data_IF_162270314924
#
_entry.id   IF_162270314924
#
_cell.length_a   1.000
_cell.length_b   1.000
_cell.length_c   1.000
_cell.angle_alpha   90.00
_cell.angle_beta   90.00
_cell.angle_gamma   90.00
#
_symmetry.space_group_name_H-M   'P 1'
#
loop_
_entity.id
_entity.type
_entity.pdbx_description
1 polymer ?
#
# COMPACT_ATOMS: atom_id res chain seq x y z
N UNK A 1 47.16 -46.04 -24.52
CA UNK A 1 46.24 -46.20 -25.22
C UNK A 1 45.84 -47.21 -23.99
N UNK A 2 44.47 -46.65 -23.61
CA UNK A 2 43.19 -46.18 -24.29
C UNK A 2 42.83 -44.42 -23.89
N UNK A 3 42.55 -43.57 -25.03
CA UNK A 3 41.79 -42.41 -24.84
C UNK A 3 39.99 -42.89 -24.96
N UNK A 4 39.89 -42.50 -23.54
CA UNK A 4 38.17 -42.44 -23.15
C UNK A 4 37.78 -41.00 -23.49
N UNK A 5 37.78 -41.23 -24.80
CA UNK A 5 37.34 -39.96 -25.27
C UNK A 5 35.98 -38.98 -24.68
N UNK A 6 36.82 -38.04 -25.07
CA UNK A 6 35.59 -36.79 -24.02
C UNK A 6 34.45 -37.03 -24.69
N UNK A 7 33.78 -37.33 -25.77
CA UNK A 7 32.66 -37.66 -26.20
C UNK A 7 31.88 -38.21 -25.49
N UNK A 8 32.63 -39.16 -24.38
CA UNK A 8 31.90 -40.20 -23.31
C UNK A 8 31.51 -39.11 -21.78
N UNK A 9 32.16 -38.12 -21.69
CA UNK A 9 32.33 -37.25 -20.59
C UNK A 9 30.71 -35.85 -21.21
N UNK A 10 31.52 -36.20 -21.87
CA UNK A 10 29.93 -34.61 -22.53
C UNK A 10 28.97 -35.61 -22.92
N UNK A 11 28.70 -36.44 -23.35
CA UNK A 11 27.27 -37.26 -23.29
C UNK A 11 26.77 -37.75 -21.98
N UNK A 12 27.41 -37.81 -21.16
CA UNK A 12 27.02 -37.81 -19.89
C UNK A 12 26.58 -36.70 -19.23
N UNK A 13 27.54 -35.75 -19.26
CA UNK A 13 27.00 -34.24 -18.94
C UNK A 13 25.36 -33.91 -19.50
N UNK A 14 25.72 -34.23 -20.70
CA UNK A 14 24.59 -34.06 -21.80
C UNK A 14 22.86 -34.96 -21.40
N UNK A 15 23.50 -35.99 -20.77
CA UNK A 15 22.24 -37.11 -20.53
C UNK A 15 21.80 -36.45 -18.94
N UNK A 16 23.21 -35.69 -17.65
CA UNK A 16 22.78 -35.40 -16.91
C UNK A 16 21.75 -34.19 -16.76
N UNK A 17 21.97 -33.18 -17.66
CA UNK A 17 21.29 -31.83 -18.23
C UNK A 17 20.22 -32.34 -18.16
N UNK A 18 19.57 -33.70 -19.18
CA UNK A 18 18.09 -33.94 -19.38
C UNK A 18 17.00 -34.46 -18.17
N UNK A 19 18.04 -34.67 -16.75
CA UNK A 19 17.65 -34.96 -15.62
C UNK A 19 16.87 -34.30 -14.65
N UNK A 20 16.96 -32.56 -15.01
CA UNK A 20 16.29 -31.64 -14.25
C UNK A 20 14.53 -31.96 -14.78
N UNK A 21 14.09 -31.95 -13.85
CA UNK A 21 12.66 -31.84 -13.79
C UNK A 21 12.18 -30.38 -14.17
N UNK A 22 12.52 -29.56 -15.59
CA UNK A 22 11.92 -28.52 -15.99
C UNK A 22 10.68 -28.66 -16.13
N UNK A 23 9.44 -28.17 -15.39
CA UNK A 23 8.41 -27.54 -15.92
C UNK A 23 7.37 -28.60 -16.33
N UNK A 24 6.35 -28.54 -15.21
CA UNK A 24 5.15 -29.35 -15.97
C UNK A 24 4.45 -28.31 -17.04
N UNK A 25 4.29 -28.76 -18.44
CA UNK A 25 3.70 -28.76 -19.22
C UNK A 25 2.24 -27.78 -18.65
N UNK A 26 2.60 -26.37 -18.30
CA UNK A 26 1.09 -25.77 -17.53
C UNK A 26 0.27 -25.72 -18.97
N UNK A 27 -1.35 -25.94 -18.62
CA UNK A 27 -1.89 -25.51 -20.00
C UNK A 27 -2.22 -23.55 -19.63
N UNK A 28 -1.73 -23.26 -20.79
CA UNK A 28 -1.34 -22.06 -21.05
C UNK A 28 -2.81 -20.87 -21.78
N UNK A 29 -3.95 -21.76 -20.92
CA UNK A 29 -5.53 -21.39 -21.81
C UNK A 29 -5.78 -20.30 -20.81
N UNK A 30 -5.19 -20.11 -19.37
CA UNK A 30 -5.49 -19.95 -17.77
C UNK A 30 -7.15 -19.86 -17.15
N UNK A 31 -7.83 -21.13 -17.71
CA UNK A 31 -9.00 -21.42 -17.92
C UNK A 31 -9.15 -23.09 -17.61
N UNK A 32 -9.57 -23.36 -16.41
CA UNK A 32 -9.97 -24.55 -15.61
C UNK A 32 -11.19 -25.05 -15.61
N UNK A 33 -11.70 -26.04 -16.37
CA UNK A 33 -12.84 -27.12 -15.85
C UNK A 33 -13.10 -27.12 -15.04
N UNK A 34 -13.86 -27.75 -14.24
CA UNK A 34 -14.11 -28.50 -12.45
C UNK A 34 -13.94 -30.09 -13.23
N UNK A 35 -14.67 -30.60 -14.77
CA UNK A 35 -14.52 -31.86 -14.48
C UNK A 35 -13.13 -32.40 -15.25
N UNK A 36 -11.97 -31.51 -15.44
CA UNK A 36 -10.78 -31.67 -15.38
C UNK A 36 -10.22 -32.70 -14.48
N UNK A 37 -9.42 -33.48 -15.36
CA UNK A 37 -8.50 -35.02 -14.43
C UNK A 37 -7.53 -34.40 -13.25
N UNK A 38 -7.21 -32.84 -13.30
CA UNK A 38 -6.58 -32.24 -12.15
C UNK A 38 -7.46 -31.25 -11.80
N UNK A 39 -7.90 -31.59 -10.46
CA UNK A 39 -8.56 -30.65 -9.36
C UNK A 39 -7.88 -30.48 -8.22
N UNK A 40 -6.70 -31.11 -7.91
CA UNK A 40 -5.73 -31.53 -6.78
C UNK A 40 -4.51 -30.83 -6.92
N UNK A 41 -3.77 -30.61 -6.24
CA UNK A 41 -2.15 -29.72 -6.71
C UNK A 41 -1.89 -29.81 -4.74
N UNK A 42 -0.43 -30.07 -5.18
CA UNK A 42 0.59 -30.73 -3.87
C UNK A 42 1.68 -29.66 -3.96
N UNK A 43 2.14 -28.70 -2.87
CA UNK A 43 3.55 -28.20 -3.44
C UNK A 43 4.47 -29.36 -2.67
N UNK A 44 5.48 -29.52 -3.58
CA UNK A 44 7.15 -30.01 -3.40
C UNK A 44 7.85 -29.23 -2.99
N UNK A 45 9.22 -29.53 -2.66
CA UNK A 45 10.25 -29.30 -2.38
C UNK A 45 10.91 -28.58 -3.28
N UNK A 46 11.78 -27.78 -3.22
CA UNK A 46 12.61 -27.52 -4.84
C UNK A 46 13.47 -28.01 -5.02
N UNK A 47 13.18 -28.46 -6.31
CA UNK A 47 14.62 -29.25 -7.15
C UNK A 47 15.54 -28.10 -7.42
N UNK A 48 16.69 -28.02 -7.26
CA UNK A 48 17.69 -27.49 -7.15
C UNK A 48 17.71 -25.82 -7.17
N UNK A 49 19.16 -25.24 -7.19
CA UNK A 49 19.38 -23.48 -6.02
C UNK A 49 19.09 -22.70 -7.02
N UNK A 50 18.52 -22.48 -8.48
CA UNK A 50 18.53 -21.47 -9.65
C UNK A 50 17.97 -20.56 -9.50
N UNK A 51 16.58 -20.11 -8.36
CA UNK A 51 15.97 -18.87 -8.97
C UNK A 51 15.59 -17.95 -7.22
N UNK A 52 15.94 -17.17 -7.14
CA UNK A 52 16.14 -16.24 -5.81
C UNK A 52 14.33 -16.24 -5.46
N UNK A 53 13.37 -16.61 -5.79
CA UNK A 53 11.90 -17.54 -5.37
C UNK A 53 11.72 -18.88 -5.89
N UNK A 54 10.92 -19.78 -5.35
CA UNK A 54 10.65 -20.98 -5.83
C UNK A 54 9.53 -20.85 -5.79
N UNK A 55 8.52 -21.35 -7.01
CA UNK A 55 7.47 -21.49 -7.33
C UNK A 55 6.74 -22.46 -7.86
N UNK A 56 6.17 -23.44 -7.36
CA UNK A 56 5.12 -24.63 -7.86
C UNK A 56 4.43 -23.84 -8.77
N UNK A 57 4.12 -23.60 -10.08
CA UNK A 57 3.22 -22.88 -11.01
C UNK A 57 1.86 -23.82 -11.43
N UNK A 58 0.80 -23.61 -10.85
CA UNK A 58 -0.40 -24.60 -11.29
C UNK A 58 -1.15 -23.74 -12.84
N UNK A 59 -1.36 -22.51 -12.91
CA UNK A 59 -1.91 -22.57 -13.72
C UNK A 59 -1.26 -20.23 -14.54
N UNK A 60 -0.92 -20.21 -15.45
CA UNK A 60 -0.43 -19.40 -16.18
C UNK A 60 -1.49 -18.62 -17.03
N UNK A 61 -1.69 -17.40 -17.40
CA UNK A 61 -2.62 -16.55 -18.12
C UNK A 61 -2.52 -16.94 -19.74
N UNK A 62 -3.44 -16.33 -20.38
CA UNK A 62 -3.34 -16.47 -21.64
C UNK A 62 -2.43 -16.29 -22.48
N UNK A 63 -2.15 -14.47 -22.23
CA UNK A 63 -0.56 -14.21 -22.51
C UNK A 63 0.74 -14.85 -22.25
N UNK A 64 0.75 -16.21 -21.87
CA UNK A 64 2.03 -16.57 -21.69
C UNK A 64 2.65 -17.83 -22.78
N UNK A 65 1.45 -17.23 -24.17
CA UNK A 65 1.95 -17.69 -25.70
C UNK A 65 3.00 -17.13 -26.37
N UNK A 66 2.71 -16.06 -26.23
CA UNK A 66 3.85 -14.92 -27.03
C UNK A 66 4.99 -15.01 -26.89
N UNK A 67 6.40 -15.23 -27.25
CA UNK A 67 7.71 -15.00 -27.03
C UNK A 67 7.82 -13.51 -27.11
N UNK A 68 7.45 -12.95 -28.31
CA UNK A 68 7.39 -11.23 -28.04
C UNK A 68 6.73 -10.60 -27.18
N UNK A 69 5.77 -10.94 -26.40
CA UNK A 69 5.14 -9.93 -25.49
C UNK A 69 4.93 -10.89 -24.00
N UNK A 70 6.31 -11.17 -22.96
CA UNK A 70 6.20 -11.72 -22.51
C UNK A 70 6.07 -11.33 -21.01
N UNK A 71 4.61 -10.62 -20.44
CA UNK A 71 4.35 -10.78 -19.65
C UNK A 71 3.41 -11.80 -19.29
N UNK A 72 3.57 -12.40 -18.50
CA UNK A 72 2.50 -13.69 -17.78
C UNK A 72 2.11 -13.79 -16.42
N UNK A 73 0.97 -14.02 -16.22
CA UNK A 73 0.58 -13.84 -15.02
C UNK A 73 0.46 -15.78 -14.80
N UNK A 74 1.14 -15.80 -12.96
CA UNK A 74 0.64 -17.30 -12.63
C UNK A 74 0.42 -17.37 -11.46
N UNK A 75 -0.37 -18.37 -11.49
CA UNK A 75 -1.02 -18.96 -9.69
C UNK A 75 -0.25 -20.36 -9.69
N UNK A 76 -0.10 -20.34 -8.20
CA UNK A 76 0.40 -21.39 -7.38
C UNK A 76 1.11 -21.51 -5.97
N UNK A 77 1.64 -22.29 -5.70
CA UNK A 77 2.46 -21.93 -4.77
C UNK A 77 3.82 -21.34 -4.26
N UNK A 78 4.06 -20.40 -3.71
CA UNK A 78 5.02 -19.38 -3.48
C UNK A 78 6.29 -19.30 -2.61
N UNK A 79 7.31 -19.43 -2.59
CA UNK A 79 7.86 -19.58 -1.48
C UNK A 79 9.58 -18.99 -1.67
N UNK A 80 9.71 -17.94 -0.52
CA UNK A 80 11.18 -17.79 -0.92
C UNK A 80 12.25 -18.27 0.08
N UNK A 81 13.19 -17.94 -0.71
CA UNK A 81 14.58 -19.13 -0.48
C UNK A 81 14.00 -20.51 0.36
N UNK A 82 14.28 -21.00 1.15
CA UNK A 82 14.18 -22.35 1.88
C UNK A 82 12.92 -23.01 1.57
N UNK A 83 11.93 -22.38 1.37
CA UNK A 83 10.32 -23.31 1.30
C UNK A 83 10.30 -23.99 2.31
N UNK A 84 10.22 -24.28 3.57
CA UNK A 84 9.73 -24.36 4.76
C UNK A 84 8.31 -24.06 5.39
N UNK A 85 8.22 -22.52 4.29
CA UNK A 85 6.84 -22.59 4.28
C UNK A 85 6.38 -21.67 2.88
N UNK A 86 5.10 -21.61 2.51
CA UNK A 86 4.26 -21.59 1.76
C UNK A 86 3.32 -20.87 1.58
N UNK A 87 2.71 -19.60 0.21
CA UNK A 87 1.56 -19.47 0.64
C UNK A 87 1.18 -19.68 -0.90
N UNK A 88 -0.17 -19.72 -1.13
CA UNK A 88 -0.89 -19.75 -2.19
C UNK A 88 -0.92 -18.03 -2.99
N UNK A 89 -0.68 -18.43 -3.88
CA UNK A 89 -0.45 -16.71 -4.75
C UNK A 89 -1.20 -16.97 -6.33
N UNK A 90 -0.91 -15.68 -6.74
CA UNK A 90 -0.46 -14.83 -8.40
C UNK A 90 0.23 -14.27 -8.01
N UNK A 91 1.24 -13.82 -8.96
CA UNK A 91 2.44 -13.70 -9.03
C UNK A 91 2.88 -13.07 -10.71
N UNK A 92 3.98 -11.72 -10.67
CA UNK A 92 4.90 -12.05 -11.53
C UNK A 92 5.67 -12.93 -11.87
N UNK A 93 6.51 -13.97 -12.68
CA UNK A 93 7.80 -14.32 -12.92
C UNK A 93 8.43 -13.68 -13.79
N UNK A 94 9.53 -12.59 -13.18
CA UNK A 94 10.98 -12.07 -13.60
C UNK A 94 12.08 -12.56 -12.61
N UNK A 95 12.98 -11.26 -12.84
CA UNK A 95 13.99 -11.72 -11.78
C UNK A 95 14.23 -11.10 -10.54
N UNK A 96 12.81 -10.82 -10.15
CA UNK A 96 12.19 -10.58 -8.69
C UNK A 96 11.11 -10.45 -8.31
N UNK A 97 10.80 -11.81 -8.62
CA UNK A 97 9.13 -12.39 -7.98
C UNK A 97 8.42 -11.98 -7.58
N UNK A 98 7.32 -11.22 -7.66
CA UNK A 98 6.25 -10.47 -7.24
C UNK A 98 4.97 -11.07 -7.15
N UNK A 99 4.44 -11.01 -5.52
CA UNK A 99 3.32 -11.19 -5.14
C UNK A 99 2.34 -10.28 -5.34
N UNK A 100 1.25 -10.78 -6.16
CA UNK A 100 -0.01 -9.53 -6.49
C UNK A 100 -1.03 -9.94 -5.51
N UNK A 101 -1.12 -11.18 -5.24
CA UNK A 101 -2.89 -11.62 -3.99
C UNK A 101 -2.10 -12.36 -3.34
N UNK A 102 -2.33 -12.92 -1.96
CA UNK A 102 -2.36 -14.30 -1.75
C UNK A 102 -3.25 -14.63 -0.52
N UNK A 103 -4.05 -15.83 -0.63
CA UNK A 103 -4.92 -16.38 -0.23
C UNK A 103 -4.55 -16.60 1.67
N UNK A 104 -3.22 -16.75 2.09
CA UNK A 104 -2.88 -17.28 3.00
C UNK A 104 -1.29 -16.30 3.88
N UNK A 105 -1.80 -14.73 3.62
CA UNK A 105 -0.57 -14.29 4.15
C UNK A 105 -0.22 -14.45 5.51
N UNK A 106 -1.27 -14.20 6.59
CA UNK A 106 -0.64 -14.39 8.19
C UNK A 106 -0.41 -16.29 8.63
N UNK A 107 -0.78 -16.95 7.28
CA UNK A 107 -1.21 -18.70 7.98
C UNK A 107 -0.73 -19.39 6.65
N UNK A 108 0.84 -19.00 6.69
CA UNK A 108 1.86 -19.96 5.39
C UNK A 108 1.87 -21.42 5.80
N UNK A 109 1.27 -22.34 4.62
CA UNK A 109 1.36 -23.57 4.43
C UNK A 109 2.87 -24.41 4.65
N UNK A 110 2.98 -25.66 5.28
CA UNK A 110 4.18 -26.58 5.35
C UNK A 110 4.59 -27.22 3.82
N UNK A 111 5.41 -27.71 3.50
CA UNK A 111 5.42 -28.33 2.50
C UNK A 111 4.38 -30.05 2.29
N UNK A 112 3.91 -30.41 1.12
CA UNK A 112 2.68 -31.44 1.13
C UNK A 112 1.67 -30.68 1.36
N UNK A 113 1.66 -29.28 1.54
CA UNK A 113 -0.08 -28.93 1.29
C UNK A 113 -0.60 -28.87 0.64
N UNK A 114 -2.24 -28.95 0.70
CA UNK A 114 -3.07 -29.54 -1.04
C UNK A 114 -3.68 -28.15 -1.55
N UNK A 115 -4.08 -27.77 -2.35
CA UNK A 115 -4.90 -27.11 -3.14
C UNK A 115 -5.88 -27.52 -3.90
N UNK A 116 -7.69 -27.78 -3.65
CA UNK A 116 -8.35 -28.72 -4.09
C UNK A 116 -9.09 -27.49 -4.68
N UNK A 117 -9.92 -27.73 -5.85
CA UNK A 117 -10.96 -27.47 -6.48
C UNK A 117 -12.04 -27.57 -6.12
N UNK A 118 -13.30 -27.53 -5.27
CA UNK A 118 -14.14 -28.53 -4.76
C UNK A 118 -15.35 -27.29 -5.58
N UNK A 119 -16.24 -28.12 -6.39
CA UNK A 119 -17.55 -27.37 -6.87
C UNK A 119 -18.54 -26.80 -5.91
N UNK A 120 -18.56 -26.86 -4.51
CA UNK A 120 -19.42 -26.77 -3.20
C UNK A 120 -18.79 -25.65 -2.61
N UNK A 121 -17.04 -25.69 -2.35
CA UNK A 121 -16.75 -24.73 -1.37
C UNK A 121 -15.66 -24.15 -2.26
N UNK A 122 -15.39 -24.20 -3.62
CA UNK A 122 -14.45 -23.28 -4.76
C UNK A 122 -13.23 -23.47 -4.33
N UNK A 123 -11.96 -22.68 -4.13
CA UNK A 123 -10.70 -23.50 -3.95
C UNK A 123 -10.57 -23.84 -2.13
N UNK A 124 -9.74 -24.31 -1.62
CA UNK A 124 -9.75 -25.16 -0.27
C UNK A 124 -8.43 -25.35 -0.56
N UNK A 125 -7.72 -24.72 0.11
CA UNK A 125 -6.00 -25.07 0.68
C UNK A 125 -5.83 -25.46 2.02
N UNK A 126 -5.15 -26.52 1.96
CA UNK A 126 -5.19 -27.15 3.34
C UNK A 126 -3.77 -27.76 3.66
N UNK A 127 -3.21 -27.74 4.90
CA UNK A 127 -1.49 -27.76 5.33
C UNK A 127 -1.54 -29.38 5.19
N UNK A 128 -0.04 -29.66 5.33
CA UNK A 128 0.08 -31.15 5.64
C UNK A 128 -0.37 -31.95 6.62
N UNK A 129 -1.07 -31.08 8.08
CA UNK A 129 -1.54 -32.12 9.05
C UNK A 129 -3.17 -32.00 8.63
N UNK A 130 -3.71 -31.46 7.56
CA UNK A 130 -4.91 -31.89 6.90
C UNK A 130 -5.62 -30.35 7.98
N UNK A 131 -4.91 -29.53 8.33
CA UNK A 131 -5.52 -28.01 8.91
C UNK A 131 -6.02 -26.90 7.46
N UNK A 132 -7.29 -26.90 7.59
CA UNK A 132 -7.74 -25.77 6.55
C UNK A 132 -6.97 -24.61 6.58
N UNK A 133 -6.02 -24.21 6.14
CA UNK A 133 -5.46 -22.87 6.25
C UNK A 133 -6.29 -21.47 4.95
N UNK A 134 -6.81 -21.79 4.51
CA UNK A 134 -7.79 -21.03 3.79
C UNK A 134 -8.72 -21.50 3.12
N UNK A 135 -9.96 -21.06 2.59
CA UNK A 135 -10.77 -21.37 1.44
C UNK A 135 -11.76 -19.93 1.05
N UNK A 136 -12.30 -20.23 0.02
CA UNK A 136 -13.13 -18.83 -0.85
C UNK A 136 -14.34 -19.07 -0.27
N UNK A 137 -14.97 -20.29 0.41
CA UNK A 137 -16.16 -20.20 1.03
C UNK A 137 -17.67 -19.90 0.42
N UNK A 138 -17.27 -20.61 -0.93
CA UNK A 138 -18.83 -19.85 -1.62
C UNK A 138 -19.72 -20.75 -1.18
N UNK A 139 -21.19 -20.39 -0.96
CA UNK A 139 -22.20 -20.86 -0.06
C UNK A 139 -23.37 -21.18 -1.18
N UNK A 140 -23.42 -20.85 -2.24
CA UNK A 140 -25.06 -20.44 -2.72
C UNK A 140 -24.81 -20.91 -4.44
N UNK A 141 -23.93 -21.27 -5.07
CA UNK A 141 -23.25 -21.74 -6.49
C UNK A 141 -22.64 -22.38 -6.21
N UNK A 142 -22.39 -23.36 -7.54
CA UNK A 142 -21.54 -24.62 -8.02
C UNK A 142 -20.58 -23.64 -8.72
N UNK A 143 -18.60 -23.81 -8.86
CA UNK A 143 -17.98 -23.60 -9.31
C UNK A 143 -17.85 -24.63 -10.59
N UNK A 144 -17.76 -23.84 -12.01
CA UNK A 144 -18.06 -24.99 -13.15
C UNK A 144 -16.55 -24.14 -13.88
N UNK A 145 -15.93 -23.48 -13.45
CA UNK A 145 -14.57 -22.97 -13.74
C UNK A 145 -13.56 -22.25 -13.11
N UNK A 146 -12.47 -22.33 -13.09
CA UNK A 146 -11.35 -21.33 -12.99
C UNK A 146 -10.81 -20.43 -13.85
N UNK A 147 -10.63 -19.54 -13.64
CA UNK A 147 -10.29 -18.66 -14.41
C UNK A 147 -8.43 -17.42 -14.23
N UNK A 148 -7.95 -17.67 -14.67
CA UNK A 148 -6.47 -16.45 -14.32
C UNK A 148 -6.33 -15.20 -15.28
N UNK A 149 -6.85 -14.56 -15.19
CA UNK A 149 -6.90 -13.14 -16.45
C UNK A 149 -5.51 -12.81 -16.40
N UNK A 150 -5.42 -12.30 -17.23
CA UNK A 150 -4.27 -11.56 -17.84
C UNK A 150 -3.86 -9.94 -16.52
N UNK A 151 -4.43 -9.94 -16.52
CA UNK A 151 -4.43 -8.64 -15.25
C UNK A 151 -3.82 -9.80 -14.13
N UNK A 152 -4.20 -10.67 -13.81
CA UNK A 152 -3.77 -11.26 -12.51
C UNK A 152 -5.03 -11.41 -11.70
N UNK A 153 -6.07 -11.34 -11.83
CA UNK A 153 -7.20 -11.79 -11.08
C UNK A 153 -7.51 -13.02 -11.41
N UNK A 154 -7.67 -14.18 -10.62
CA UNK A 154 -8.63 -15.31 -10.17
C UNK A 154 -9.93 -15.49 -9.75
N UNK A 155 -10.03 -16.31 -10.52
CA UNK A 155 -11.71 -15.73 -10.44
C UNK A 155 -12.44 -17.29 -10.45
N UNK A 156 -13.24 -17.77 -9.96
CA UNK A 156 -14.05 -18.36 -9.92
C UNK A 156 -15.62 -18.26 -10.57
N UNK A 157 -15.85 -19.39 -11.47
CA UNK A 157 -16.72 -18.90 -12.71
C UNK A 157 -17.62 -20.15 -11.97
N UNK A 158 -19.00 -19.91 -12.35
CA UNK A 158 -20.85 -20.72 -12.30
C UNK A 158 -20.38 -21.35 -13.79
N UNK A 159 -21.48 -22.05 -13.85
CA UNK A 159 -22.05 -22.87 -15.29
C UNK A 159 -22.41 -21.43 -16.60
N UNK A 160 -22.89 -20.93 -16.20
CA UNK A 160 -23.06 -19.36 -17.05
C UNK A 160 -22.21 -18.42 -17.35
N UNK A 161 -21.07 -18.79 -16.88
CA UNK A 161 -19.86 -18.25 -16.82
C UNK A 161 -19.77 -16.86 -16.09
N UNK A 162 -20.52 -16.79 -15.20
CA UNK A 162 -20.52 -15.54 -14.49
C UNK A 162 -19.57 -15.74 -13.08
N UNK A 163 -19.51 -14.39 -12.35
CA UNK A 163 -18.01 -14.75 -11.68
C UNK A 163 -18.58 -14.80 -10.35
N UNK A 164 -18.52 -15.65 -9.28
CA UNK A 164 -18.58 -16.14 -8.57
C UNK A 164 -18.11 -16.08 -6.87
N UNK A 165 -17.21 -15.68 -7.25
CA UNK A 165 -15.78 -14.97 -6.31
C UNK A 165 -14.38 -15.02 -7.38
N UNK A 166 -13.73 -13.66 -6.77
CA UNK A 166 -12.03 -13.29 -7.37
C UNK A 166 -11.66 -12.80 -6.65
N UNK A 167 -9.96 -12.56 -6.66
CA UNK A 167 -9.39 -12.45 -5.46
C UNK A 167 -9.27 -10.68 -5.36
N UNK A 168 -9.45 -10.29 -6.03
CA UNK A 168 -9.90 -8.69 -6.31
C UNK A 168 -10.23 -8.08 -5.42
N UNK A 169 -11.29 -9.11 -5.21
CA UNK A 169 -12.87 -8.51 -4.23
C UNK A 169 -12.27 -8.41 -2.84
N UNK A 170 -11.25 -9.80 -2.48
CA UNK A 170 -10.71 -10.05 -1.24
C UNK A 170 -9.05 -9.37 -1.46
N UNK A 171 -8.65 -8.24 -0.78
CA UNK A 171 -7.63 -7.88 -0.86
C UNK A 171 -6.89 -8.58 0.74
N UNK A 172 -6.28 -9.73 0.48
CA UNK A 172 -5.73 -10.10 1.72
C UNK A 172 -4.15 -9.56 1.99
N UNK A 173 -3.39 -9.59 0.96
CA UNK A 173 -2.28 -9.23 0.84
C UNK A 173 -1.27 -8.85 -0.42
N UNK A 174 -0.67 -8.44 -1.26
CA UNK A 174 -0.58 -6.56 -0.34
C UNK A 174 -1.10 -5.91 -0.03
N UNK A 175 -1.49 -5.17 0.90
CA UNK A 175 -2.47 -4.39 1.46
C UNK A 175 -2.16 -2.61 0.81
N UNK A 176 -1.12 -2.40 0.68
CA UNK A 176 -0.41 -0.99 0.21
C UNK A 176 -0.95 -0.78 -1.66
N UNK A 177 -1.72 -2.01 -2.01
CA UNK A 177 -1.38 -1.77 -3.85
C UNK A 177 -2.79 -1.98 -4.78
N UNK A 178 -2.97 -1.22 -5.13
CA UNK A 178 -4.06 -1.28 -6.31
C UNK A 178 -3.56 -1.40 -7.57
N UNK A 179 -4.12 -3.05 -7.90
CA UNK A 179 -3.44 -3.29 -9.55
C UNK A 179 -4.53 -2.54 -10.66
N UNK A 180 -4.07 -2.92 -11.98
CA UNK A 180 -4.61 -2.70 -12.93
C UNK A 180 -6.42 -3.37 -13.19
N UNK A 181 -6.93 -2.41 -13.10
CA UNK A 181 -8.72 -2.88 -13.34
C UNK A 181 -9.35 -3.24 -12.12
N UNK A 182 -8.29 -3.32 -10.70
CA UNK A 182 -8.54 -3.45 -9.51
C UNK A 182 -10.03 -2.62 -8.76
N UNK A 183 -11.12 -3.18 -8.26
CA UNK A 183 -11.99 -1.96 -7.79
C UNK A 183 -11.57 -1.85 -6.30
N UNK A 184 -11.00 -0.49 -6.07
CA UNK A 184 -11.32 0.11 -4.25
C UNK A 184 -12.79 0.46 -4.30
N UNK A 185 -13.40 -0.30 -3.68
CA UNK A 185 -14.61 0.40 -3.35
C UNK A 185 -14.64 1.40 -1.89
N UNK A 186 -16.15 2.30 -1.85
CA UNK A 186 -15.73 3.16 -0.35
C UNK A 186 -15.86 2.39 1.19
N UNK A 187 -15.17 3.02 1.57
CA UNK A 187 -14.63 1.86 2.85
C UNK A 187 -13.99 1.11 3.19
N UNK A 188 -13.31 0.85 1.79
CA UNK A 188 -11.57 -0.19 1.83
C UNK A 188 -10.47 0.95 1.66
N UNK A 189 -9.19 0.50 1.86
CA UNK A 189 -8.07 1.34 2.29
C UNK A 189 -7.01 0.62 1.56
N UNK A 190 -5.82 1.32 1.51
CA UNK A 190 -4.45 1.18 0.95
C UNK A 190 -3.79 1.30 1.80
N UNK A 191 -3.10 0.26 2.73
CA UNK A 191 -1.77 0.74 4.16
C UNK A 191 -0.72 0.56 3.50
N UNK A 192 0.03 1.26 3.36
CA UNK A 192 1.79 1.49 3.28
C UNK A 192 2.28 0.38 4.28
N UNK A 193 3.49 -0.15 3.40
CA UNK A 193 4.54 -0.78 4.39
C UNK A 193 5.10 -0.13 5.68
N UNK A 194 4.75 -0.77 6.74
CA UNK A 194 5.05 -0.02 8.08
C UNK A 194 3.83 0.50 8.60
N UNK A 195 2.14 0.77 7.81
CA UNK A 195 1.58 1.96 8.46
C UNK A 195 1.48 2.31 8.62
N UNK A 196 2.02 3.55 8.15
CA UNK A 196 2.24 4.67 8.42
C UNK A 196 1.37 5.70 7.94
N UNK A 197 1.10 5.42 6.29
CA UNK A 197 0.01 6.34 5.88
C UNK A 197 -0.90 4.90 5.12
N UNK A 198 -2.31 5.57 4.89
CA UNK A 198 -2.85 4.61 4.48
C UNK A 198 -3.81 6.16 3.34
N UNK A 199 -4.62 5.14 2.28
CA UNK A 199 -5.28 5.70 1.20
C UNK A 199 -7.05 5.30 1.60
N UNK A 200 -8.01 6.01 1.75
CA UNK A 200 -8.98 5.41 2.20
C UNK A 200 -9.84 5.99 1.07
N UNK A 201 -10.82 5.25 0.15
CA UNK A 201 -11.56 5.88 -0.38
C UNK A 201 -13.40 5.73 0.38
N UNK A 202 -13.88 6.70 0.23
CA UNK A 202 -15.26 7.12 0.82
C UNK A 202 -16.29 7.57 -0.39
N UNK A 203 -17.16 7.69 0.41
CA UNK A 203 -18.18 8.03 -1.34
C UNK A 203 -18.17 9.50 -1.34
N UNK A 204 -17.74 10.50 -0.23
CA UNK A 204 -16.97 11.89 -0.53
C UNK A 204 -15.71 12.42 -1.34
N UNK A 205 -14.84 10.91 -1.82
CA UNK A 205 -13.75 11.15 -2.06
C UNK A 205 -12.58 10.23 -2.10
N UNK A 206 -11.22 10.92 -2.41
CA UNK A 206 -10.61 9.96 -1.90
C UNK A 206 -9.37 10.46 -0.97
N UNK A 207 -8.86 10.23 -0.15
CA UNK A 207 -8.37 10.25 0.99
C UNK A 207 -7.24 9.97 1.75
N UNK A 208 -6.03 10.66 1.94
CA UNK A 208 -4.80 9.76 2.53
C UNK A 208 -4.33 10.64 3.36
N UNK A 209 -4.51 9.68 4.47
CA UNK A 209 -3.79 9.91 5.99
C UNK A 209 -2.59 9.37 6.41
N UNK A 210 -1.74 10.32 7.36
CA UNK A 210 -0.93 9.55 8.34
C UNK A 210 -1.83 9.13 9.57
N UNK A 211 -1.85 7.90 9.73
CA UNK A 211 -2.24 6.84 11.13
C UNK A 211 -1.47 7.22 12.19
N UNK A 212 -1.84 8.65 12.61
CA UNK A 212 -1.90 8.62 13.80
C UNK A 212 -2.88 8.82 14.54
N UNK A 213 -2.95 9.21 15.75
CA UNK A 213 -4.69 9.48 17.17
C UNK A 213 -4.76 10.54 17.13
N UNK A 214 -6.04 11.58 16.69
CA UNK A 214 -6.86 10.95 15.38
C UNK A 214 -5.68 10.43 14.44
N UNK A 215 -6.53 10.17 12.94
CA UNK A 215 -6.00 10.03 11.94
C UNK A 215 -5.72 11.43 11.17
N UNK A 216 -4.33 11.89 10.36
CA UNK A 216 -4.50 13.38 10.16
C UNK A 216 -4.65 13.50 8.31
N UNK A 217 -5.72 14.03 7.74
CA UNK A 217 -5.40 14.25 6.41
C UNK A 217 -4.17 14.81 5.84
N UNK A 218 -3.40 14.69 5.40
CA UNK A 218 -2.58 14.92 4.31
C UNK A 218 -3.00 15.45 3.15
N UNK A 219 -3.61 14.51 2.09
CA UNK A 219 -3.77 14.83 0.69
C UNK A 219 -5.21 13.99 0.46
N UNK A 220 -5.98 14.63 -0.29
CA UNK A 220 -7.33 14.11 -0.61
C UNK A 220 -7.45 14.85 -1.73
N UNK A 221 -8.32 14.00 -2.25
CA UNK A 221 -9.62 14.61 -3.69
C UNK A 221 -10.95 14.28 -3.56
N UNK A 222 -11.61 15.57 -3.19
CA UNK A 222 -12.82 16.02 -3.10
C UNK A 222 -13.89 15.93 -4.00
N UNK A 223 -15.03 15.41 -3.63
CA UNK A 223 -16.23 15.21 -4.87
C UNK A 223 -16.76 16.86 -4.66
N UNK A 224 -16.43 17.30 -6.31
CA UNK A 224 -17.23 18.21 -6.54
C UNK A 224 -18.63 17.93 -7.94
N UNK A 225 -18.92 16.45 -7.68
CA UNK A 225 -19.00 16.00 -8.95
C UNK A 225 -20.65 15.68 -9.09
N UNK A 226 -21.03 15.97 -7.86
CA UNK A 226 -22.65 15.97 -8.40
C UNK A 226 -23.40 14.62 -8.52
N UNK A 227 -22.85 13.50 -7.98
CA UNK A 227 -22.73 12.25 -7.81
C UNK A 227 -21.54 11.69 -7.23
N UNK A 228 -22.88 10.23 -6.13
CA UNK A 228 -21.98 9.09 -5.22
C UNK A 228 -20.87 8.50 -5.91
N UNK A 229 -19.52 8.31 -5.77
CA UNK A 229 -18.25 7.48 -5.86
C UNK A 229 -18.59 5.91 -5.45
N UNK A 230 -19.43 4.85 -6.61
CA UNK A 230 -19.14 3.76 -6.44
C UNK A 230 -17.42 2.97 -6.04
N UNK A 231 -16.97 3.36 -7.02
CA UNK A 231 -15.26 2.68 -7.11
C UNK A 231 -14.54 3.18 -7.83
N UNK A 232 -13.07 2.95 -7.67
CA UNK A 232 -12.11 4.01 -8.18
C UNK A 232 -10.99 2.63 -9.08
N UNK A 233 -10.43 2.85 -9.73
CA UNK A 233 -9.83 1.64 -10.38
C UNK A 233 -8.56 2.81 -11.11
N UNK A 234 -7.51 2.32 -10.86
CA UNK A 234 -6.09 2.29 -11.86
C UNK A 234 -6.02 1.71 -12.95
N UNK A 235 -6.27 2.43 -14.42
CA UNK A 235 -6.32 1.98 -16.15
C UNK A 235 -5.55 3.04 -16.54
N UNK A 236 -5.51 2.71 -17.77
CA UNK A 236 -4.62 3.64 -18.39
C UNK A 236 -4.37 4.99 -18.57
N UNK A 237 -5.19 5.87 -17.98
CA UNK A 237 -5.24 7.10 -17.81
C UNK A 237 -4.48 7.28 -16.49
N UNK A 238 -4.27 6.47 -15.52
CA UNK A 238 -4.35 6.87 -13.70
C UNK A 238 -5.53 6.47 -12.84
N UNK A 239 -5.64 7.14 -11.97
CA UNK A 239 -7.13 6.59 -10.96
C UNK A 239 -7.99 7.10 -11.84
N UNK A 240 -9.24 6.20 -12.05
CA UNK A 240 -10.58 7.03 -13.07
C UNK A 240 -11.54 6.33 -11.69
N UNK A 241 -12.60 7.06 -11.72
CA UNK A 241 -13.63 7.30 -10.51
C UNK A 241 -15.43 6.44 -11.67
N UNK A 242 -15.71 5.60 -10.80
CA UNK A 242 -16.74 5.54 -11.36
C UNK A 242 -18.22 5.73 -10.47
N UNK A 243 -19.22 5.42 -10.99
CA UNK A 243 -20.76 6.03 -10.60
C UNK A 243 -21.22 3.86 -10.29
N UNK A 244 -22.13 4.29 -9.70
CA UNK A 244 -22.96 2.75 -10.07
C UNK A 244 -23.52 2.50 -11.12
N UNK A 245 -23.77 3.41 -12.45
CA UNK A 245 -24.25 3.20 -13.73
C UNK A 245 -22.79 2.56 -14.67
N UNK A 246 -21.71 3.05 -13.78
CA UNK A 246 -20.18 2.56 -14.81
C UNK A 246 -19.64 3.61 -15.76
N UNK A 247 -20.62 4.48 -15.99
CA UNK A 247 -20.28 6.30 -16.33
C UNK A 247 -18.99 5.96 -15.59
N UNK A 248 -17.64 6.29 -16.55
CA UNK A 248 -16.52 7.20 -15.83
C UNK A 248 -16.45 8.80 -15.95
N UNK A 249 -16.47 9.42 -14.49
CA UNK A 249 -16.18 10.71 -15.02
C UNK A 249 -14.93 11.64 -14.36
N UNK A 250 -14.48 11.34 -14.16
CA UNK A 250 -13.15 12.17 -13.73
C UNK A 250 -12.01 10.64 -13.66
N UNK A 251 -10.61 11.84 -13.82
CA UNK A 251 -9.40 10.58 -14.19
C UNK A 251 -8.60 11.74 -13.34
N UNK A 252 -7.77 11.16 -12.43
CA UNK A 252 -6.43 11.60 -11.71
C UNK A 252 -4.97 11.10 -12.61
N UNK A 253 -5.02 12.14 -13.59
CA UNK A 253 -4.16 11.74 -15.00
C UNK A 253 -3.22 11.73 -14.93
N UNK A 254 -2.22 10.12 -15.17
CA UNK A 254 -1.14 10.43 -15.02
C UNK A 254 -0.52 10.23 -16.55
N UNK A 255 0.39 11.17 -17.29
CA UNK A 255 0.92 10.46 -18.15
C UNK A 255 2.18 9.36 -18.22
N UNK A 256 1.78 7.88 -18.52
CA UNK A 256 3.12 7.32 -18.44
C UNK A 256 3.39 6.53 -19.71
N UNK A 257 4.71 7.25 -20.12
CA UNK A 257 4.88 6.52 -21.50
C UNK A 257 4.96 5.33 -21.50
N UNK A 258 4.63 4.40 -21.01
CA UNK A 258 4.87 2.42 -21.27
C UNK A 258 3.90 1.98 -21.78
N UNK A 259 4.12 1.14 -22.60
CA UNK A 259 3.55 0.20 -23.47
C UNK A 259 2.86 -1.00 -22.80
N UNK A 260 3.53 -1.53 -21.80
CA UNK A 260 2.78 -2.57 -20.92
C UNK A 260 1.57 -2.07 -19.85
N UNK A 261 0.42 -1.61 -20.23
CA UNK A 261 -0.64 -0.77 -19.51
C UNK A 261 -0.92 -2.06 -18.32
N UNK A 262 -1.35 -3.34 -18.58
CA UNK A 262 -2.12 -4.21 -17.99
C UNK A 262 -1.18 -5.14 -17.01
N UNK A 263 0.05 -4.96 -16.72
CA UNK A 263 1.01 -5.26 -15.69
C UNK A 263 1.13 -4.80 -15.10
N UNK A 264 0.97 -3.26 -15.10
CA UNK A 264 1.32 -1.66 -14.07
C UNK A 264 0.51 -1.98 -12.91
N UNK A 265 1.40 -1.42 -11.65
CA UNK A 265 0.23 -1.14 -10.60
C UNK A 265 0.68 0.07 -9.78
N UNK A 266 -0.21 0.41 -8.80
CA UNK A 266 -0.01 1.43 -7.66
C UNK A 266 -0.12 1.27 -6.23
N UNK A 267 0.81 1.79 -5.72
CA UNK A 267 1.21 1.57 -4.53
C UNK A 267 1.41 3.02 -3.47
N UNK A 268 1.08 2.61 -2.45
CA UNK A 268 1.28 3.34 -1.63
C UNK A 268 2.42 3.25 -0.79
N UNK A 269 3.48 3.92 -1.00
CA UNK A 269 5.00 4.04 -0.78
C UNK A 269 5.12 4.34 0.91
N UNK A 270 5.86 3.46 1.52
CA UNK A 270 6.25 4.34 3.13
C UNK A 270 6.48 5.63 3.45
N UNK A 271 6.69 6.38 2.27
CA UNK A 271 6.19 7.89 1.98
C UNK A 271 5.59 8.60 1.88
N UNK A 272 4.63 7.78 1.85
CA UNK A 272 2.85 8.91 1.66
C UNK A 272 2.88 9.08 -0.09
N UNK A 273 3.74 8.82 -0.48
CA UNK A 273 3.42 8.86 -2.16
C UNK A 273 2.64 7.56 -2.69
N UNK A 274 1.69 8.00 -3.83
CA UNK A 274 0.91 7.21 -4.78
C UNK A 274 1.64 6.42 -5.96
N UNK A 275 2.99 5.81 -5.98
CA UNK A 275 3.53 5.57 -7.14
C UNK A 275 3.08 4.56 -8.11
N UNK A 276 3.20 4.77 -9.09
CA UNK A 276 2.83 3.55 -10.66
C UNK A 276 4.23 2.84 -10.69
N UNK A 277 4.32 1.34 -10.37
CA UNK A 277 5.64 0.68 -10.70
C UNK A 277 5.21 -0.40 -12.04
N UNK A 278 6.03 -0.70 -12.66
CA UNK A 278 5.90 -1.58 -13.81
C UNK A 278 6.22 -3.42 -13.05
N UNK A 279 5.59 -4.10 -13.91
CA UNK A 279 6.22 -5.35 -13.84
C UNK A 279 7.16 -5.62 -12.92
N UNK A 280 8.51 -5.16 -13.54
CA UNK A 280 9.91 -5.27 -12.49
C UNK A 280 10.26 -4.73 -11.53
N UNK A 281 9.00 -3.77 -11.53
CA UNK A 281 8.76 -2.98 -9.96
C UNK A 281 9.69 -1.80 -9.91
N UNK A 282 10.06 -1.44 -11.34
CA UNK A 282 10.48 0.06 -11.57
C UNK A 282 9.66 1.24 -11.49
N UNK A 283 9.74 2.55 -10.75
CA UNK A 283 9.02 3.30 -10.69
C UNK A 283 8.66 4.02 -11.97
N UNK A 284 7.55 4.01 -12.96
CA UNK A 284 7.39 4.89 -14.05
C UNK A 284 6.51 5.99 -13.38
N UNK A 285 5.84 6.24 -12.67
CA UNK A 285 4.79 7.68 -12.44
C UNK A 285 4.79 7.61 -10.90
N UNK A 286 4.36 8.82 -10.59
CA UNK A 286 3.78 9.04 -8.80
C UNK A 286 2.56 10.31 -9.33
N UNK A 287 1.46 9.56 -8.98
CA UNK A 287 0.10 9.95 -8.94
C UNK A 287 0.19 11.43 -8.01
N UNK A 288 1.05 11.75 -7.38
CA UNK A 288 1.28 12.58 -6.04
C UNK A 288 2.25 13.50 -6.39
N UNK A 289 2.92 13.40 -7.60
CA UNK A 289 3.96 14.15 -7.83
C UNK A 289 3.73 16.11 -8.15
N UNK A 290 2.17 16.39 -8.12
CA UNK A 290 2.07 17.81 -8.41
C UNK A 290 2.05 18.75 -6.47
N UNK A 291 2.04 17.58 -5.77
CA UNK A 291 1.91 17.73 -4.70
C UNK A 291 3.17 18.58 -4.09
N UNK A 292 3.01 19.60 -3.47
CA UNK A 292 4.46 20.21 -2.59
C UNK A 292 4.95 19.26 -1.63
N UNK A 293 6.66 19.22 -1.92
CA UNK A 293 6.88 18.16 -1.49
C UNK A 293 6.91 18.62 0.24
N UNK A 294 6.73 19.81 1.17
CA UNK A 294 6.41 20.02 2.61
C UNK A 294 5.18 19.80 2.84
N UNK A 295 4.24 19.35 1.71
CA UNK A 295 2.72 18.66 2.26
C UNK A 295 2.84 17.54 2.82
N UNK A 296 3.81 16.93 2.28
CA UNK A 296 4.00 15.04 2.91
C UNK A 296 4.93 15.44 4.32
N UNK A 297 3.64 14.61 5.22
CA UNK A 297 4.02 15.03 6.92
C UNK A 297 5.44 14.35 7.64
N UNK A 298 6.48 13.54 6.78
CA UNK A 298 7.52 13.02 7.08
C UNK A 298 8.60 13.43 6.74
N UNK A 299 8.82 14.49 5.55
CA UNK A 299 10.19 14.91 4.57
C UNK A 299 11.12 15.10 5.42
N UNK A 300 11.08 16.30 6.53
CA UNK A 300 12.05 16.74 7.57
C UNK A 300 12.22 16.07 8.81
N UNK A 301 11.09 14.85 8.85
CA UNK A 301 11.73 14.38 10.43
C UNK A 301 11.28 14.84 11.50
N UNK A 302 11.85 14.60 12.62
CA UNK A 302 11.30 15.06 13.80
C UNK A 302 11.41 16.12 14.17
N UNK A 303 11.04 17.38 14.59
CA UNK A 303 10.95 18.70 14.73
C UNK A 303 11.85 19.50 13.60
N UNK A 304 11.47 18.87 12.30
CA UNK A 304 12.35 19.72 11.14
C UNK A 304 11.01 20.30 10.26
N UNK A 305 11.42 21.54 10.08
CA UNK A 305 10.15 22.33 9.43
C UNK A 305 10.80 22.70 7.96
N UNK A 306 10.15 21.97 6.97
CA UNK A 306 10.15 22.03 5.61
C UNK A 306 10.11 23.64 5.01
N UNK A 307 10.74 24.08 4.35
CA UNK A 307 10.59 25.48 3.69
C UNK A 307 10.97 25.57 2.52
N UNK A 308 10.16 25.64 1.53
CA UNK A 308 10.45 25.60 -0.41
C UNK A 308 11.23 24.16 -0.69
N UNK A 309 10.78 23.14 -0.08
CA UNK A 309 11.55 21.90 -0.22
C UNK A 309 12.65 21.97 0.24
N UNK A 310 13.09 22.51 1.34
CA UNK A 310 14.68 22.31 2.48
C UNK A 310 13.90 22.23 3.33
N UNK A 311 14.60 21.24 4.27
CA UNK A 311 14.40 21.05 5.63
C UNK A 311 15.32 22.06 6.54
N UNK A 312 14.83 22.34 7.38
CA UNK A 312 15.63 22.69 8.50
C UNK A 312 15.49 22.79 9.86
N UNK A 313 16.39 23.00 11.20
CA UNK A 313 15.90 22.64 11.90
C UNK A 313 15.00 24.47 12.60
N UNK A 314 14.84 24.91 13.17
CA UNK A 314 13.76 25.94 13.85
C UNK A 314 14.92 27.00 14.10
N UNK A 315 15.23 27.81 13.73
CA UNK A 315 16.35 28.51 13.97
C UNK A 315 16.56 29.41 15.23
N UNK A 316 17.13 30.02 15.70
CA UNK A 316 17.82 30.22 16.76
C UNK A 316 16.20 32.10 17.45
N UNK A 317 15.90 31.38 18.12
CA UNK A 317 14.66 32.42 18.56
C UNK A 317 15.40 33.60 19.75
N UNK A 318 15.21 34.29 19.86
CA UNK A 318 16.42 35.42 20.71
C UNK A 318 17.68 35.64 20.76
N UNK A 319 17.99 34.31 20.02
CA UNK A 319 19.71 34.36 20.30
C UNK A 319 19.82 32.78 20.92
N UNK A 320 18.80 32.09 21.54
CA UNK A 320 18.94 30.57 21.90
C UNK A 320 18.28 29.80 21.00
N UNK A 321 19.37 28.84 20.76
CA UNK A 321 18.75 27.39 19.74
C UNK A 321 18.46 26.75 20.59
N UNK A 322 17.40 26.10 20.18
CA UNK A 322 16.38 25.08 20.88
C UNK A 322 16.52 23.48 20.41
N UNK A 323 16.67 23.93 18.90
CA UNK A 323 16.64 22.55 18.19
C UNK A 323 18.53 22.80 17.30
N UNK A 324 18.52 21.36 17.14
CA UNK A 324 20.18 20.82 16.47
C UNK A 324 19.32 19.66 15.79
N UNK A 325 20.24 20.27 14.33
CA UNK A 325 20.43 18.65 13.52
C UNK A 325 20.60 17.65 13.79
N UNK A 326 19.89 16.67 13.68
CA UNK A 326 20.61 15.53 14.48
C UNK A 326 21.76 14.87 13.29
N UNK A 327 21.99 15.37 12.03
CA UNK A 327 22.65 15.28 10.87
C UNK A 327 23.10 16.57 10.12
N UNK A 328 23.85 16.96 10.24
CA UNK A 328 24.25 18.25 9.37
C UNK A 328 24.07 17.84 7.63
N UNK A 329 24.65 17.08 7.47
CA UNK A 329 24.39 16.03 5.73
C UNK A 329 22.99 15.82 5.34
N UNK A 330 21.82 15.44 6.36
CA UNK A 330 20.94 15.26 6.09
C UNK A 330 20.14 15.47 6.96
N UNK A 331 19.67 16.91 6.33
CA UNK A 331 18.56 17.89 6.97
C UNK A 331 16.94 16.94 7.18
N UNK A 332 16.93 16.39 6.39
CA UNK A 332 15.50 15.10 6.43
C UNK A 332 15.05 14.44 7.49
N UNK A 333 16.43 13.82 8.24
CA UNK A 333 16.31 13.02 9.41
C UNK A 333 15.96 13.88 10.51
N UNK A 334 15.66 15.48 10.36
CA UNK A 334 15.23 15.96 11.30
C UNK A 334 16.21 16.54 12.12
N UNK A 335 15.67 16.98 13.55
CA UNK A 335 16.30 17.91 14.99
C UNK A 335 15.90 16.74 15.85
N UNK A 336 16.75 17.20 16.58
CA UNK A 336 16.53 16.79 18.06
C UNK A 336 16.80 18.49 19.17
N UNK A 337 16.25 18.18 20.13
CA UNK A 337 16.30 18.91 21.25
C UNK A 337 17.58 19.37 21.60
N UNK A 338 18.09 20.85 21.99
CA UNK A 338 19.32 20.62 22.44
C UNK A 338 19.45 20.48 24.01
N UNK A 339 18.35 20.41 24.79
CA UNK A 339 18.17 20.19 26.41
C UNK A 339 16.40 19.33 26.01
N UNK A 340 16.61 17.78 26.21
CA UNK A 340 16.04 17.41 26.47
C UNK A 340 14.69 17.89 27.46
N UNK A 341 13.77 17.23 27.18
CA UNK A 341 12.57 17.79 27.64
C UNK A 341 12.43 16.73 29.24
N UNK A 342 11.61 17.44 30.29
CA UNK A 342 12.09 16.15 31.70
C UNK A 342 10.81 16.72 32.30
N UNK A 343 10.40 15.88 32.90
CA UNK A 343 9.10 16.18 34.16
C UNK A 343 9.70 16.91 35.05
N UNK A 344 10.85 16.81 35.60
CA UNK A 344 10.73 17.28 36.92
C UNK A 344 10.95 18.90 36.59
N UNK A 345 12.08 19.19 35.71
CA UNK A 345 12.18 20.30 35.15
C UNK A 345 10.94 21.44 34.60
N UNK A 346 9.75 20.81 34.97
CA UNK A 346 8.65 21.49 34.06
C UNK A 346 8.33 22.70 34.29
N UNK A 347 8.92 23.55 35.22
CA UNK A 347 8.54 24.69 35.90
C UNK A 347 9.50 25.79 34.61
N UNK A 348 10.26 25.18 34.33
CA UNK A 348 11.36 25.73 33.46
C UNK A 348 10.92 25.83 31.89
N UNK A 349 10.27 24.67 31.73
CA UNK A 349 10.11 24.81 30.74
C UNK A 349 9.02 25.97 29.60
N UNK A 350 9.63 26.13 28.57
CA UNK A 350 8.85 27.55 27.70
C UNK A 350 8.16 27.14 26.76
N UNK A 351 7.41 27.57 26.12
CA UNK A 351 6.01 27.55 25.12
C UNK A 351 7.19 28.19 23.80
N UNK A 352 7.68 27.55 22.73
CA UNK A 352 8.06 28.25 21.48
C UNK A 352 6.34 28.94 20.64
N UNK A 353 6.93 30.25 20.80
CA UNK A 353 5.88 30.48 19.31
C UNK A 353 6.16 30.69 18.20
N UNK A 354 5.51 29.89 16.83
CA UNK A 354 6.12 30.25 15.75
C UNK A 354 5.19 30.80 14.96
N UNK A 355 5.81 31.61 13.37
CA UNK A 355 4.60 32.38 12.84
C UNK A 355 4.77 31.86 11.37
N UNK A 356 4.01 32.43 10.94
CA UNK A 356 4.16 31.21 9.14
C UNK A 356 4.12 30.15 8.99
N UNK A 357 3.93 29.63 10.05
CA UNK A 357 3.84 27.64 9.26
C UNK A 357 2.79 27.20 8.99
N UNK A 358 2.63 25.93 8.32
CA UNK A 358 1.52 25.76 8.01
C UNK A 358 1.45 24.45 8.91
N UNK A 359 0.62 23.20 9.10
CA UNK A 359 1.10 22.15 9.43
C UNK A 359 -0.75 21.40 8.66
N UNK A 360 -0.03 20.05 8.32
CA UNK A 360 -1.06 19.59 7.23
C UNK A 360 -2.25 19.31 6.89
N UNK A 361 -2.99 18.80 8.79
CA UNK A 361 -4.32 18.35 8.75
C UNK A 361 -5.07 20.22 9.13
N UNK A 362 -4.10 21.28 8.78
CA UNK A 362 -5.09 22.71 9.06
C UNK A 362 -5.34 23.27 7.20
N UNK A 363 -5.05 22.34 6.46
CA UNK A 363 -5.74 22.29 5.01
C UNK A 363 -6.87 22.31 4.88
N UNK A 364 -7.67 22.01 6.11
CA UNK A 364 -9.34 21.53 6.01
C UNK A 364 -10.09 22.51 7.21
N UNK A 365 -10.50 23.14 6.92
CA UNK A 365 -11.78 24.27 7.73
C UNK A 365 -12.97 23.60 7.46
N UNK A 366 -13.16 22.28 7.28
CA UNK A 366 -14.45 21.28 6.89
C UNK A 366 -14.57 20.39 7.64
N UNK A 367 -13.52 19.70 7.92
CA UNK A 367 -13.73 18.37 8.98
C UNK A 367 -14.54 18.75 10.33
N UNK A 368 -15.24 18.79 10.92
CA UNK A 368 -15.78 18.55 12.02
C UNK A 368 -14.90 17.79 13.28
N UNK A 369 -13.55 18.54 13.73
CA UNK A 369 -13.21 17.93 14.59
C UNK A 369 -13.97 18.78 16.04
N UNK A 370 -14.13 18.10 17.16
CA UNK A 370 -14.82 18.85 17.98
C UNK A 370 -14.25 19.92 18.73
N UNK A 371 -14.23 21.18 18.33
CA UNK A 371 -13.97 22.22 18.50
C UNK A 371 -14.25 22.53 20.19
N UNK A 372 -12.96 22.37 20.87
CA UNK A 372 -13.22 22.92 22.34
C UNK A 372 -12.69 24.40 22.53
N UNK A 373 -13.60 25.20 23.01
CA UNK A 373 -13.49 26.71 23.63
C UNK A 373 -12.44 26.66 24.82
N UNK A 374 -11.56 27.09 24.96
CA UNK A 374 -10.19 27.57 26.00
C UNK A 374 -9.77 29.04 25.97
N UNK A 375 -9.34 29.67 26.70
CA UNK A 375 -8.17 30.53 27.20
C UNK A 375 -7.27 30.12 27.24
N UNK A 376 -6.16 30.97 26.39
CA UNK A 376 -5.00 30.88 26.68
C UNK A 376 -3.96 30.20 27.91
N UNK A 377 -4.51 31.33 29.02
CA UNK A 377 -3.96 31.19 30.32
C UNK A 377 -4.03 29.52 30.67
N UNK A 378 -5.63 29.22 30.11
CA UNK A 378 -6.36 27.83 30.17
C UNK A 378 -5.27 26.81 29.73
N UNK A 379 -5.01 26.65 28.32
CA UNK A 379 -4.44 26.14 27.36
C UNK A 379 -2.74 25.93 28.09
N UNK A 380 -1.95 27.00 28.38
CA UNK A 380 -1.15 27.04 28.90
C UNK A 380 -0.73 25.84 30.25
N UNK A 381 -1.65 26.55 31.09
CA UNK A 381 -1.55 25.61 32.16
C UNK A 381 -1.97 24.54 32.28
N UNK A 382 -2.65 24.08 31.38
CA UNK A 382 -3.24 22.13 30.64
C UNK A 382 -2.09 21.81 30.65
N UNK A 383 -1.51 22.44 29.87
CA UNK A 383 0.14 21.39 28.63
C UNK A 383 1.05 21.27 29.68
N UNK A 384 1.09 22.09 30.78
CA UNK A 384 2.06 22.16 31.92
C UNK A 384 1.54 21.63 33.01
N UNK A 385 0.48 20.90 33.17
CA UNK A 385 0.14 19.54 34.05
C UNK A 385 0.02 18.15 33.79
N UNK A 386 -0.55 18.21 32.17
CA UNK A 386 -0.54 16.98 31.27
C UNK A 386 0.85 16.79 30.61
N UNK A 387 1.89 15.89 30.87
CA UNK A 387 2.93 15.99 30.78
C UNK A 387 3.48 14.72 29.60
N UNK A 388 2.24 14.50 29.00
CA UNK A 388 2.18 14.00 27.46
C UNK A 388 2.36 14.90 25.99
N UNK A 389 1.41 16.23 26.55
CA UNK A 389 1.52 17.34 25.24
C UNK A 389 3.09 18.64 25.18
N UNK A 390 3.14 18.13 24.27
CA UNK A 390 4.50 18.25 23.64
C UNK A 390 4.29 20.18 23.14
N UNK A 391 3.00 20.27 22.48
CA UNK A 391 2.57 21.32 21.49
C UNK A 391 1.14 21.17 21.19
N UNK A 392 0.40 22.75 20.69
CA UNK A 392 -0.80 22.75 20.17
C UNK A 392 -0.86 23.87 19.15
N UNK A 393 -2.18 23.73 18.23
CA UNK A 393 -2.14 24.88 17.31
C UNK A 393 -3.33 25.81 17.36
N UNK A 394 -3.23 26.68 17.52
CA UNK A 394 -4.40 27.65 17.66
C UNK A 394 -4.99 28.17 16.38
N UNK A 395 -6.23 27.43 15.74
CA UNK A 395 -7.55 28.46 15.27
C UNK A 395 -8.52 29.09 15.46
N UNK A 396 -8.40 30.21 14.94
CA UNK A 396 -9.58 31.30 15.10
C UNK A 396 -10.39 31.35 13.67
N UNK A 397 -11.76 30.79 14.20
CA UNK A 397 -12.87 31.60 13.75
C UNK A 397 -13.18 32.46 13.80
N UNK A 398 -13.07 33.51 12.95
CA UNK A 398 -14.33 34.94 13.23
C UNK A 398 -15.49 34.31 12.33
N UNK A 399 -16.24 34.20 12.90
CA UNK A 399 -17.83 34.08 12.24
C UNK A 399 -18.16 35.26 12.22
N UNK A 400 -18.15 36.57 11.55
CA UNK A 400 -18.32 37.20 11.35
C UNK A 400 -18.76 37.93 9.58
N UNK A 401 -20.14 38.64 9.34
CA UNK A 401 -20.03 39.05 7.81
C UNK A 401 -19.25 39.85 7.39
N UNK A 402 -18.79 40.69 6.50
CA UNK A 402 -18.17 41.15 5.55
C UNK A 402 -17.46 42.13 6.20
N UNK A 403 -15.79 41.32 5.79
CA UNK A 403 -14.49 42.16 5.28
C UNK A 403 -13.30 41.12 5.35
N UNK A 404 -12.45 41.70 4.69
CA UNK A 404 -11.13 41.31 4.13
C UNK A 404 -10.47 40.04 5.11
N UNK A 405 -10.07 39.36 4.31
CA UNK A 405 -8.97 38.11 4.77
C UNK A 405 -7.99 38.43 5.25
N UNK A 406 -7.34 38.24 6.49
CA UNK A 406 -5.91 38.10 7.11
C UNK A 406 -5.86 36.91 8.01
N UNK A 407 -5.76 35.96 8.09
CA UNK A 407 -5.05 34.89 9.23
C UNK A 407 -4.17 34.80 9.62
N UNK A 408 -3.69 35.34 11.26
CA UNK A 408 -2.60 34.99 12.42
C UNK A 408 -2.82 33.85 12.66
N UNK A 409 -2.14 33.27 12.33
CA UNK A 409 -2.08 31.65 13.47
C UNK A 409 -0.70 31.78 14.06
N UNK A 410 -0.97 31.70 15.45
CA UNK A 410 0.29 31.66 16.05
C UNK A 410 0.55 30.19 16.19
N UNK A 411 1.98 29.43 16.15
CA UNK A 411 1.91 27.99 16.53
C UNK A 411 2.81 28.14 17.45
N UNK A 412 2.56 26.43 18.02
CA UNK A 412 3.56 25.86 19.05
C UNK A 412 4.11 24.42 18.87
N UNK A 413 5.02 23.98 18.00
CA UNK A 413 5.77 22.77 17.67
C UNK A 413 5.45 21.23 18.05
N UNK A 414 5.82 20.36 17.64
CA UNK A 414 4.99 18.96 17.45
C UNK A 414 6.04 17.67 18.91
N UNK A 415 5.52 17.13 19.41
CA UNK A 415 6.11 15.56 19.62
C UNK A 415 4.44 14.72 19.78
N UNK A 416 5.06 13.55 19.58
CA UNK A 416 4.60 12.33 19.62
C UNK A 416 4.05 11.66 20.86
N UNK A 417 2.73 11.53 21.15
CA UNK A 417 1.98 10.34 21.95
C UNK A 417 0.47 10.93 22.06
N UNK A 418 -0.29 10.82 21.64
CA UNK A 418 -1.49 10.99 21.78
C UNK A 418 -3.01 12.35 22.47
N UNK A 419 -3.82 12.66 22.19
CA UNK A 419 -4.44 13.32 20.51
C UNK A 419 -4.13 14.88 20.72
N UNK A 420 -4.49 14.65 19.40
CA UNK A 420 -4.16 17.04 18.52
C UNK A 420 -5.57 17.12 19.44
N UNK A 421 -5.49 17.97 20.27
CA UNK A 421 -6.62 18.90 20.56
C UNK A 421 -6.33 20.07 19.59
N UNK A 422 -7.47 20.09 18.70
CA UNK A 422 -7.70 21.84 18.18
C UNK A 422 -8.01 22.53 19.14
N UNK A 423 -7.57 23.74 19.41
CA UNK A 423 -8.18 24.77 20.32
C UNK A 423 -8.51 25.70 19.56
N UNK A 424 -9.86 26.58 20.29
CA UNK A 424 -10.92 28.05 19.46
C UNK A 424 -10.07 29.02 20.70
N UNK A 425 -9.42 29.78 20.20
CA UNK A 425 -9.15 31.08 21.74
C UNK A 425 -10.30 32.39 21.62
N UNK A 426 -10.91 32.51 22.90
CA UNK A 426 -11.73 33.20 22.75
C UNK A 426 -11.00 34.48 23.45
N UNK A 427 -11.42 35.46 22.36
CA UNK A 427 -10.54 37.53 23.12
C UNK A 427 -11.45 37.76 23.96
N UNK A 428 -10.84 38.39 24.90
CA UNK A 428 -11.52 38.90 25.85
C UNK A 428 -11.29 40.48 25.81
#
# INVERSE_FOLDING_TARGET
MASISWVCCAVLLYLALFIAPISILVPADGYLTVNSSTSSWTNREPVGDLLKAHAVIIFASRSSVDPDYGHACFCGFFCNQTCDSSRFATFFLNDDPRVLWSANPKNPISINATLKLNSERGLVLQDADGTIAWSTNISTKSVAALNLTDNCNLMLLDENNATIWQSFDHPSWPTDTLFYGQNLVPGQQLTSEGGLFSLSLTTQGLFAYINSNPPLCYWYYPQDFGFTISYVQFIEKGLTFFSARQTSFYELPLFIPSTSLLTQYTRLDPDGHMRVYDQDGQEVGDLFKNIDLCAFPTVCGNYGICTKNQCSCLGSINGTNYFQQIKDRQPDRGCSPVVPLSCEASKTHILLELQNITYFPLLDITIPVPTIKYTLSFIRTTVTVHYTISCFFLTNEVVGRDQEIGTSSSVVAECWADPIFQVEVQES
#
